data_IF_823582116672
#
_entry.id   IF_823582116672
#
_cell.length_a   1.000
_cell.length_b   1.000
_cell.length_c   1.000
_cell.angle_alpha   90.00
_cell.angle_beta   90.00
_cell.angle_gamma   90.00
#
_symmetry.space_group_name_H-M   'P 1'
#
loop_
_entity.id
_entity.type
_entity.pdbx_description
1 polymer ?
#
# COMPACT_ATOMS: atom_id res chain seq x y z
N UNK A 1 -8.49 -0.64 -19.04
CA UNK A 1 -7.98 -0.17 -19.83
C UNK A 1 -7.92 1.41 -19.10
N UNK A 2 -6.57 2.17 -18.97
CA UNK A 2 -6.22 3.46 -18.02
C UNK A 2 -7.54 4.45 -18.65
N UNK A 3 -8.47 4.85 -17.41
CA UNK A 3 -8.99 5.97 -18.05
C UNK A 3 -8.42 7.53 -18.36
N UNK A 4 -9.01 7.95 -18.95
CA UNK A 4 -8.77 9.77 -19.60
C UNK A 4 -8.25 10.55 -18.21
N UNK A 5 -9.21 10.63 -17.26
CA UNK A 5 -8.79 11.40 -15.72
C UNK A 5 -7.32 10.60 -15.26
N UNK A 6 -7.43 9.16 -14.91
CA UNK A 6 -6.24 8.65 -14.50
C UNK A 6 -4.89 8.98 -15.52
N UNK A 7 -5.00 8.92 -16.83
CA UNK A 7 -3.82 9.14 -17.70
C UNK A 7 -3.42 10.50 -17.49
N UNK A 8 -4.32 11.69 -17.53
CA UNK A 8 -4.15 12.94 -17.45
C UNK A 8 -3.63 13.43 -16.20
N UNK A 9 -3.84 12.79 -14.78
CA UNK A 9 -3.18 12.78 -13.58
C UNK A 9 -2.49 12.43 -13.58
N UNK A 10 -1.69 11.13 -13.97
CA UNK A 10 -0.23 10.69 -14.32
C UNK A 10 0.44 11.80 -14.91
N UNK A 11 -0.05 11.76 -16.30
CA UNK A 11 1.15 13.13 -16.73
C UNK A 11 1.66 13.92 -16.34
N UNK A 12 0.32 14.70 -15.02
CA UNK A 12 0.56 16.50 -14.68
C UNK A 12 1.32 16.33 -13.27
N UNK A 13 0.90 14.95 -12.44
CA UNK A 13 0.64 15.06 -11.03
C UNK A 13 1.98 14.13 -10.78
N UNK A 14 2.47 13.06 -11.37
CA UNK A 14 3.01 11.71 -11.12
C UNK A 14 4.50 12.08 -11.57
N UNK A 15 5.23 13.15 -11.81
CA UNK A 15 5.86 12.85 -13.11
C UNK A 15 7.33 12.34 -12.56
N UNK A 16 7.22 12.66 -11.29
CA UNK A 16 8.78 11.93 -10.62
C UNK A 16 8.50 10.20 -11.08
N UNK A 17 7.81 9.44 -10.74
CA UNK A 17 7.20 8.15 -10.86
C UNK A 17 7.30 7.64 -12.34
N UNK A 18 6.69 8.35 -13.25
CA UNK A 18 6.80 8.54 -14.52
C UNK A 18 7.98 8.64 -14.94
N UNK A 19 8.80 9.20 -14.83
CA UNK A 19 10.29 9.28 -15.33
C UNK A 19 11.20 8.42 -15.02
N UNK A 20 11.15 8.03 -13.35
CA UNK A 20 11.90 6.76 -12.46
C UNK A 20 11.24 5.61 -13.27
N UNK A 21 10.51 5.54 -13.50
CA UNK A 21 9.89 4.33 -14.27
C UNK A 21 10.43 3.51 -16.00
N UNK A 22 10.87 4.88 -16.13
CA UNK A 22 11.46 5.30 -17.88
C UNK A 22 10.72 5.48 -18.49
N UNK A 23 9.29 6.21 -18.17
CA UNK A 23 8.51 7.02 -19.09
C UNK A 23 7.30 5.92 -19.08
N UNK A 24 6.14 6.48 -19.38
CA UNK A 24 4.43 5.77 -19.95
C UNK A 24 4.84 4.34 -20.12
N UNK A 25 5.44 4.05 -21.22
CA UNK A 25 5.76 2.77 -21.99
C UNK A 25 6.78 1.73 -21.16
N UNK A 26 7.46 2.16 -20.19
CA UNK A 26 7.95 1.31 -19.62
C UNK A 26 7.06 1.03 -18.05
N UNK A 27 6.28 2.33 -17.84
CA UNK A 27 5.72 1.99 -16.51
C UNK A 27 4.71 0.77 -17.22
N UNK A 28 3.59 1.30 -18.14
CA UNK A 28 2.98 0.24 -18.47
C UNK A 28 3.38 -1.04 -18.57
N UNK A 29 4.56 -1.56 -19.36
CA UNK A 29 5.33 -3.00 -19.10
C UNK A 29 5.73 -3.58 -18.04
N UNK A 30 6.21 -2.54 -17.01
CA UNK A 30 5.74 -3.13 -15.34
C UNK A 30 4.46 -3.49 -14.93
N UNK A 31 3.51 -3.08 -15.26
CA UNK A 31 1.70 -3.31 -14.66
C UNK A 31 1.76 -4.47 -15.53
N UNK A 32 2.22 -4.81 -17.18
CA UNK A 32 1.67 -5.71 -17.65
C UNK A 32 2.31 -6.99 -16.84
N UNK A 33 3.68 -7.00 -16.49
CA UNK A 33 4.57 -8.39 -15.64
C UNK A 33 3.53 -8.46 -14.63
N UNK A 34 2.83 -7.08 -13.33
CA UNK A 34 2.44 -7.87 -12.42
C UNK A 34 0.90 -8.75 -12.78
N UNK A 35 0.34 -8.35 -14.16
CA UNK A 35 -0.58 -8.94 -14.11
C UNK A 35 0.01 -10.36 -15.07
N UNK A 36 0.95 -10.39 -15.77
CA UNK A 36 1.32 -12.15 -16.11
C UNK A 36 1.83 -12.71 -15.05
N UNK A 37 2.70 -12.09 -13.94
CA UNK A 37 3.26 -12.96 -12.94
C UNK A 37 1.90 -13.11 -11.76
N UNK A 38 0.67 -12.45 -11.69
CA UNK A 38 -0.45 -12.84 -11.57
C UNK A 38 -1.18 -14.20 -11.66
N UNK A 39 -1.52 -14.30 -13.09
CA UNK A 39 -1.71 -15.38 -13.80
C UNK A 39 -1.33 -16.52 -13.83
N UNK A 40 0.30 -16.19 -13.85
CA UNK A 40 1.17 -17.61 -13.59
C UNK A 40 0.90 -18.34 -11.68
N UNK A 41 1.20 -17.64 -10.98
CA UNK A 41 0.83 -17.68 -9.53
C UNK A 41 -0.67 -18.48 -9.33
N UNK A 42 -1.69 -17.78 -9.87
CA UNK A 42 -3.01 -18.04 -10.09
C UNK A 42 -3.06 -20.14 -10.14
N UNK A 43 -2.45 -19.83 -11.56
CA UNK A 43 -2.61 -21.08 -12.19
C UNK A 43 -1.72 -22.02 -11.28
N UNK A 44 -0.99 -22.04 -10.98
CA UNK A 44 0.18 -22.38 -9.80
C UNK A 44 -0.59 -22.75 -8.96
N UNK A 45 -1.61 -21.99 -8.22
CA UNK A 45 -2.13 -22.35 -6.69
C UNK A 45 -2.88 -23.49 -6.82
N UNK A 46 -3.75 -22.88 -8.19
CA UNK A 46 -5.04 -23.72 -8.81
C UNK A 46 -4.55 -25.23 -9.12
N UNK A 47 -3.33 -25.60 -9.80
CA UNK A 47 -3.04 -26.78 -10.22
C UNK A 47 -2.78 -27.88 -9.02
N UNK A 48 -1.98 -27.07 -8.17
CA UNK A 48 -2.03 -27.22 -6.84
C UNK A 48 -3.30 -27.88 -5.88
N UNK A 49 -3.66 -27.61 -5.90
CA UNK A 49 -5.31 -27.61 -5.27
C UNK A 49 -5.20 -26.73 -4.06
N UNK A 50 -4.72 -25.54 -4.38
CA UNK A 50 -4.12 -24.62 -3.18
C UNK A 50 -5.00 -23.01 -3.19
N UNK A 51 -6.03 -22.94 -4.13
CA UNK A 51 -6.60 -22.22 -4.70
C UNK A 51 -8.03 -21.00 -3.33
N UNK A 52 -7.78 -21.76 -2.51
CA UNK A 52 -8.21 -21.20 -1.23
C UNK A 52 -7.37 -20.09 -0.03
N UNK A 53 -6.22 -20.45 -0.47
CA UNK A 53 -5.16 -19.41 0.46
C UNK A 53 -5.08 -18.44 -0.19
N UNK A 54 -4.92 -17.59 1.38
CA UNK A 54 -5.18 -16.32 1.45
C UNK A 54 -4.30 -15.31 0.19
N UNK A 55 -3.19 -15.63 -0.24
CA UNK A 55 -2.44 -14.98 -2.10
C UNK A 55 -3.18 -15.41 -2.73
N UNK A 56 -4.02 -16.99 -3.14
CA UNK A 56 -4.65 -17.25 -4.34
C UNK A 56 -6.45 -16.42 -4.33
N UNK A 57 -6.41 -16.43 -2.97
CA UNK A 57 -7.99 -15.39 -3.40
C UNK A 57 -7.70 -13.88 -3.68
N UNK A 58 -6.87 -13.23 -2.88
CA UNK A 58 -6.23 -12.07 -3.63
C UNK A 58 -6.16 -12.07 -5.33
N UNK A 59 -5.34 -12.86 -5.73
CA UNK A 59 -5.14 -13.36 -7.07
C UNK A 59 -6.73 -13.27 -7.86
N UNK A 60 -7.67 -14.42 -7.26
CA UNK A 60 -8.59 -14.39 -7.95
C UNK A 60 -9.65 -13.36 -8.03
N UNK A 61 -9.55 -11.82 -6.80
CA UNK A 61 -10.46 -11.32 -7.22
C UNK A 61 -9.90 -10.17 -8.02
N UNK A 62 -8.61 -9.95 -8.06
CA UNK A 62 -8.52 -9.01 -8.97
C UNK A 62 -8.01 -9.65 -10.30
N UNK A 63 -7.64 -11.16 -10.89
CA UNK A 63 -7.64 -11.52 -12.02
C UNK A 63 -9.06 -11.44 -12.94
N UNK A 64 -10.22 -12.19 -11.89
CA UNK A 64 -11.62 -11.52 -12.24
C UNK A 64 -12.60 -10.59 -12.65
N UNK A 65 -11.95 -9.02 -11.68
CA UNK A 65 -11.87 -8.11 -12.06
C UNK A 65 -11.65 -7.45 -13.79
N UNK A 66 -10.46 -7.86 -13.65
CA UNK A 66 -10.03 -7.51 -15.51
C UNK A 66 -9.93 -8.59 -15.99
N UNK A 67 -11.25 -9.26 -15.88
CA UNK A 67 -11.31 -10.48 -17.37
C UNK A 67 -10.22 -11.31 -17.10
N UNK A 68 -9.08 -11.88 -16.80
CA UNK A 68 -8.22 -12.79 -16.77
C UNK A 68 -8.66 -13.96 -16.79
N UNK A 69 -9.41 -14.28 -15.85
CA UNK A 69 -10.23 -15.56 -15.54
C UNK A 69 -11.80 -15.44 -15.48
N UNK A 70 -12.49 -16.47 -15.71
CA UNK A 70 -14.03 -16.23 -15.26
C UNK A 70 -14.48 -16.39 -14.36
N UNK A 71 -15.32 -16.82 -13.58
CA UNK A 71 -15.98 -16.74 -12.11
C UNK A 71 -16.00 -18.50 -11.56
N UNK A 72 -15.72 -19.57 -12.64
CA UNK A 72 -14.64 -20.98 -12.41
C UNK A 72 -12.87 -21.22 -11.77
N UNK A 73 -12.73 -19.38 -12.30
CA UNK A 73 -11.09 -19.51 -12.06
C UNK A 73 -10.25 -19.83 -13.09
N UNK A 74 -11.24 -20.43 -14.34
CA UNK A 74 -10.62 -20.49 -15.75
C UNK A 74 -9.93 -19.41 -16.87
N UNK A 75 -8.75 -19.14 -16.99
CA UNK A 75 -8.19 -18.52 -17.91
C UNK A 75 -8.88 -17.79 -18.98
N UNK A 76 -9.93 -17.08 -19.09
CA UNK A 76 -10.56 -16.70 -20.72
C UNK A 76 -9.95 -15.57 -21.32
N UNK A 77 -8.54 -15.48 -21.19
CA UNK A 77 -7.98 -13.92 -21.73
C UNK A 77 -6.16 -14.91 -21.80
N UNK A 78 -5.54 -14.62 -22.56
CA UNK A 78 -3.81 -15.05 -22.65
C UNK A 78 -3.73 -13.94 -22.24
N UNK A 79 -2.53 -13.89 -21.06
CA UNK A 79 -1.83 -12.66 -21.47
C UNK A 79 -0.41 -13.38 -21.40
N UNK A 80 0.32 -12.41 -22.87
CA UNK A 80 1.53 -12.69 -23.49
C UNK A 80 2.48 -12.26 -21.83
N UNK A 81 3.94 -12.70 -22.25
CA UNK A 81 4.85 -12.88 -21.35
C UNK A 81 5.53 -11.12 -22.23
N UNK A 82 5.17 -10.10 -21.37
CA UNK A 82 5.69 -8.51 -21.33
C UNK A 82 7.03 -8.63 -21.90
N UNK A 83 7.42 -7.58 -22.62
CA UNK A 83 8.70 -6.83 -22.49
C UNK A 83 9.80 -6.16 -21.81
N UNK A 84 10.82 -6.64 -21.40
CA UNK A 84 11.17 -6.22 -20.15
C UNK A 84 11.22 -5.02 -20.26
N UNK A 85 11.34 -3.79 -19.01
CA UNK A 85 11.23 -2.79 -19.03
C UNK A 85 13.00 -2.47 -18.58
N UNK A 86 13.21 -1.06 -18.94
CA UNK A 86 14.26 -0.34 -19.09
C UNK A 86 14.73 0.69 -17.94
N UNK A 87 13.47 1.17 -17.94
CA UNK A 87 13.83 2.43 -16.54
C UNK A 87 14.03 1.17 -15.32
N UNK A 88 14.48 2.03 -14.56
CA UNK A 88 15.28 1.63 -13.10
C UNK A 88 14.59 1.08 -12.33
N UNK A 89 13.70 2.15 -12.07
CA UNK A 89 12.36 1.33 -10.89
C UNK A 89 11.35 0.84 -11.61
N UNK A 90 11.24 0.75 -13.08
CA UNK A 90 10.37 -0.45 -13.44
C UNK A 90 11.02 -1.64 -13.51
N UNK A 91 12.80 -2.03 -13.28
CA UNK A 91 13.31 -3.43 -13.61
C UNK A 91 13.32 -3.45 -11.56
N UNK A 92 13.38 -2.46 -10.69
CA UNK A 92 13.13 -2.73 -9.12
C UNK A 92 11.60 -4.06 -9.37
N UNK A 93 10.97 -3.19 -9.91
CA UNK A 93 9.03 -3.78 -9.54
C UNK A 93 9.12 -5.14 -10.36
N UNK A 94 10.15 -5.19 -11.38
CA UNK A 94 10.27 -6.60 -12.28
C UNK A 94 10.70 -7.78 -11.39
N UNK A 95 11.89 -6.80 -10.68
CA UNK A 95 12.35 -7.96 -9.41
C UNK A 95 11.88 -8.17 -8.28
N UNK A 96 11.34 -7.81 -8.07
CA UNK A 96 10.31 -7.78 -6.64
C UNK A 96 9.30 -8.86 -7.32
N UNK A 97 8.68 -8.80 -8.80
CA UNK A 97 8.11 -10.34 -8.65
C UNK A 97 8.67 -11.44 -9.17
N UNK A 98 9.79 -11.10 -9.90
CA UNK A 98 11.05 -12.27 -10.20
C UNK A 98 11.41 -13.34 -8.22
N UNK A 99 11.43 -12.38 -7.63
CA UNK A 99 11.94 -12.40 -6.17
C UNK A 99 10.65 -12.92 -5.43
N UNK A 100 9.10 -13.13 -5.98
CA UNK A 100 8.09 -13.48 -5.25
C UNK A 100 7.85 -14.38 -6.17
N UNK A 101 7.76 -14.99 -7.12
CA UNK A 101 8.01 -15.74 -8.18
C UNK A 101 8.87 -17.06 -7.66
N UNK A 102 9.81 -16.54 -6.94
CA UNK A 102 10.93 -17.78 -7.00
C UNK A 102 10.59 -18.26 -5.16
N UNK A 103 9.81 -17.56 -4.26
CA UNK A 103 9.51 -17.65 -3.32
C UNK A 103 7.95 -17.97 -3.16
N UNK A 104 7.26 -18.08 -3.97
CA UNK A 104 5.84 -18.57 -3.74
C UNK A 104 5.79 -19.47 -3.98
N UNK A 105 5.96 -20.52 -4.05
CA UNK A 105 5.62 -22.15 -3.49
C UNK A 105 6.03 -22.35 -2.28
N UNK A 106 6.96 -21.68 -1.44
CA UNK A 106 6.74 -21.87 0.04
C UNK A 106 5.98 -20.94 0.19
N UNK A 107 5.60 -19.50 0.25
CA UNK A 107 4.11 -19.09 0.46
C UNK A 107 3.12 -19.44 0.82
N UNK A 108 2.60 -20.63 -0.67
CA UNK A 108 1.73 -21.50 -0.75
C UNK A 108 1.64 -22.55 -0.17
N UNK A 109 2.50 -22.82 0.59
CA UNK A 109 3.01 -23.83 1.98
C UNK A 109 2.31 -23.18 2.83
N UNK A 110 2.30 -21.97 2.89
CA UNK A 110 2.69 -21.64 4.26
C UNK A 110 3.39 -21.09 5.06
N UNK A 111 4.55 -20.98 4.45
CA UNK A 111 5.92 -20.10 4.37
C UNK A 111 5.63 -18.18 4.73
N UNK A 112 5.03 -17.98 5.90
CA UNK A 112 5.09 -16.63 6.14
C UNK A 112 6.05 -15.88 5.83
N UNK A 113 7.28 -16.26 6.18
CA UNK A 113 7.88 -15.75 6.42
C UNK A 113 8.86 -15.07 4.98
N UNK A 114 8.45 -16.04 4.12
CA UNK A 114 9.18 -15.90 2.85
C UNK A 114 8.19 -14.78 2.24
N UNK A 115 6.63 -14.42 2.48
CA UNK A 115 6.00 -13.45 1.95
C UNK A 115 6.86 -12.49 2.69
N UNK A 116 6.80 -12.35 3.91
CA UNK A 116 7.29 -10.93 4.57
C UNK A 116 8.23 -11.01 4.25
N UNK A 117 9.59 -11.25 3.94
CA UNK A 117 10.57 -10.59 3.18
C UNK A 117 10.71 -10.15 1.57
N UNK A 118 10.28 -10.66 1.27
CA UNK A 118 9.45 -9.83 0.13
C UNK A 118 8.95 -8.79 -0.17
N UNK A 119 8.11 -8.51 0.85
CA UNK A 119 7.15 -6.94 1.17
C UNK A 119 8.05 -6.42 2.18
N UNK A 120 9.41 -6.46 2.99
CA UNK A 120 10.04 -5.54 3.54
C UNK A 120 10.99 -5.42 2.71
N UNK A 121 11.49 -6.20 1.50
CA UNK A 121 12.52 -5.52 0.45
C UNK A 121 11.93 -4.32 -0.31
N UNK A 122 10.64 -4.51 -1.03
CA UNK A 122 9.82 -3.48 -1.20
C UNK A 122 9.91 -1.91 -0.86
N UNK A 123 9.79 -2.23 0.38
CA UNK A 123 9.56 -0.57 1.62
C UNK A 123 10.99 0.32 1.19
N UNK A 124 12.05 -0.27 1.06
CA UNK A 124 13.41 -0.28 0.56
C UNK A 124 13.44 0.20 -0.72
N UNK A 125 12.70 0.00 -1.78
CA UNK A 125 12.95 -0.11 -3.43
C UNK A 125 12.45 1.40 -3.63
N UNK A 126 13.16 1.94 -4.51
CA UNK A 126 13.26 3.60 -4.90
C UNK A 126 11.69 3.51 -5.98
N UNK A 127 10.86 2.70 -6.29
CA UNK A 127 9.88 2.96 -7.19
C UNK A 127 9.22 3.18 -5.86
N UNK A 128 8.61 2.46 -5.08
CA UNK A 128 7.68 2.16 -3.98
C UNK A 128 8.16 3.68 -2.91
N UNK A 129 9.18 4.33 -2.67
CA UNK A 129 9.87 5.63 -2.55
C UNK A 129 9.15 6.53 -3.69
N UNK A 130 9.34 6.53 -4.14
CA UNK A 130 8.59 7.58 -5.55
C UNK A 130 7.18 7.52 -5.80
N UNK A 131 6.66 6.21 -5.33
CA UNK A 131 5.18 6.51 -5.50
C UNK A 131 4.20 7.17 -4.57
N UNK A 132 5.25 6.85 -2.97
CA UNK A 132 4.89 7.69 -1.73
C UNK A 132 4.93 9.58 -2.35
N UNK A 133 6.02 9.83 -2.49
CA UNK A 133 6.68 10.98 -2.80
C UNK A 133 5.89 11.72 -3.90
N UNK A 134 5.63 11.21 -4.65
CA UNK A 134 4.87 11.96 -5.94
C UNK A 134 3.54 11.99 -5.15
N UNK A 135 2.92 10.71 -4.34
CA UNK A 135 1.23 10.88 -3.91
C UNK A 135 0.86 11.86 -2.74
N UNK A 136 1.88 12.61 -2.00
CA UNK A 136 2.51 12.89 -0.96
C UNK A 136 2.50 14.56 -1.59
N UNK A 137 3.43 14.49 -2.62
CA UNK A 137 3.29 15.86 -3.39
C UNK A 137 1.97 16.12 -4.00
N UNK A 138 0.99 15.35 -4.96
CA UNK A 138 0.30 15.76 -5.89
C UNK A 138 -1.24 15.83 -4.76
N UNK A 139 -0.96 15.19 -3.51
CA UNK A 139 -1.96 15.98 -2.37
C UNK A 139 -2.07 16.61 -1.82
N UNK A 140 -1.31 17.86 -1.98
CA UNK A 140 -0.54 18.88 -1.31
C UNK A 140 -0.41 18.57 0.51
N UNK A 141 0.16 17.62 0.73
CA UNK A 141 0.99 17.23 1.70
C UNK A 141 1.76 18.11 2.41
N UNK A 142 1.69 18.93 3.72
CA UNK A 142 2.68 19.56 4.18
C UNK A 142 3.02 19.19 4.87
N UNK A 143 3.08 17.58 5.83
CA UNK A 143 4.20 17.01 6.50
C UNK A 143 4.41 17.08 7.46
N UNK A 144 3.67 18.19 8.44
CA UNK A 144 4.30 19.02 9.76
C UNK A 144 3.73 18.36 10.88
N UNK A 145 2.33 17.99 11.18
CA UNK A 145 2.38 16.87 12.30
C UNK A 145 1.36 16.13 11.77
N UNK A 146 2.58 14.98 11.64
CA UNK A 146 1.75 13.55 10.81
C UNK A 146 1.46 12.41 11.68
N UNK A 147 0.01 12.11 11.79
CA UNK A 147 -0.36 10.58 12.27
C UNK A 147 -0.41 9.75 11.09
N UNK A 148 0.67 8.55 11.40
CA UNK A 148 0.86 7.48 10.34
C UNK A 148 -0.12 6.33 10.84
N UNK A 149 -1.04 5.32 9.96
CA UNK A 149 -1.49 3.84 10.69
C UNK A 149 -2.05 3.27 9.89
N UNK A 150 -0.99 1.63 10.07
CA UNK A 150 -0.34 1.82 11.36
C UNK A 150 0.85 2.62 10.84
N UNK A 151 1.92 2.66 11.71
CA UNK A 151 3.81 3.38 11.41
C UNK A 151 4.41 2.36 10.40
N UNK A 152 4.72 2.70 9.50
CA UNK A 152 5.91 2.07 8.43
C UNK A 152 6.91 2.70 8.85
N UNK A 153 7.97 1.91 9.48
CA UNK A 153 9.44 2.49 9.43
C UNK A 153 10.21 3.34 8.23
N UNK A 154 10.05 2.95 6.97
CA UNK A 154 11.04 3.10 5.61
C UNK A 154 9.77 4.48 5.59
N UNK A 155 8.60 4.45 5.43
CA UNK A 155 7.59 5.76 5.24
C UNK A 155 8.17 7.07 6.20
N UNK A 156 8.04 6.77 7.84
CA UNK A 156 8.64 7.80 8.79
C UNK A 156 9.89 8.49 8.35
N UNK A 157 10.79 7.19 8.31
CA UNK A 157 12.20 7.73 7.76
C UNK A 157 12.49 8.68 6.72
N UNK A 158 11.52 8.14 5.59
CA UNK A 158 11.80 9.27 4.76
C UNK A 158 11.18 10.40 4.61
N UNK A 159 10.06 9.97 5.00
CA UNK A 159 8.78 11.42 5.10
C UNK A 159 9.93 12.46 6.29
N UNK A 160 10.66 12.09 7.42
CA UNK A 160 11.02 12.94 8.34
C UNK A 160 12.15 13.22 7.57
N UNK A 161 13.20 13.06 7.28
CA UNK A 161 14.41 13.29 5.93
C UNK A 161 14.05 14.17 5.31
N UNK A 162 13.14 13.94 4.51
CA UNK A 162 13.17 15.03 3.39
C UNK A 162 11.68 15.73 3.68
N UNK A 163 11.14 15.94 4.61
CA UNK A 163 10.08 17.12 4.97
C UNK A 163 10.77 17.73 6.27
N UNK A 164 11.03 17.10 7.43
CA UNK A 164 11.66 17.26 8.85
C UNK A 164 10.02 17.37 9.23
N UNK A 165 9.09 17.08 9.76
CA UNK A 165 7.61 17.08 10.21
C UNK A 165 8.47 17.45 11.74
N UNK A 166 7.48 18.50 12.90
CA UNK A 166 7.46 18.47 14.25
C UNK A 166 7.51 17.32 14.68
N UNK A 167 6.33 16.63 14.18
CA UNK A 167 5.95 15.15 14.63
C UNK A 167 5.30 14.06 14.15
N UNK A 168 5.86 12.90 13.68
CA UNK A 168 5.63 11.63 13.27
C UNK A 168 5.11 10.47 14.26
N UNK A 169 4.10 10.38 14.12
CA UNK A 169 3.36 9.59 15.15
C UNK A 169 2.54 8.60 14.70
N UNK A 170 2.35 7.47 15.20
CA UNK A 170 1.76 6.17 14.93
C UNK A 170 1.33 5.20 15.93
N UNK A 171 0.68 3.64 15.73
CA UNK A 171 0.98 2.99 16.20
C UNK A 171 1.43 1.69 15.43
N UNK A 172 2.33 0.48 16.25
CA UNK A 172 2.61 -0.57 15.89
C UNK A 172 1.57 -1.86 16.84
N UNK A 173 1.30 -2.70 15.71
CA UNK A 173 0.19 -4.04 16.72
C UNK A 173 1.10 -4.55 17.19
N UNK A 174 2.26 -5.03 17.63
CA UNK A 174 3.13 -6.52 18.03
C UNK A 174 4.11 -5.23 18.49
N UNK A 175 5.21 -5.95 19.40
CA UNK A 175 6.55 -5.84 19.81
C UNK A 175 7.65 -6.33 18.26
N UNK A 176 7.09 -6.90 17.76
CA UNK A 176 8.15 -7.36 16.88
C UNK A 176 7.68 -6.38 15.61
N UNK A 177 6.81 -5.48 15.43
CA UNK A 177 6.83 -4.20 14.87
C UNK A 177 7.24 -3.07 14.90
N UNK A 178 7.64 -2.84 16.38
CA UNK A 178 8.30 -1.96 17.07
C UNK A 178 9.83 -2.69 16.78
N UNK A 179 10.20 -4.09 16.65
CA UNK A 179 11.92 -4.07 16.32
C UNK A 179 12.23 -4.03 15.04
N UNK A 180 11.39 -4.16 13.98
CA UNK A 180 11.52 -3.96 12.73
C UNK A 180 11.52 -2.73 12.32
N UNK A 181 10.98 -1.20 13.01
CA UNK A 181 10.88 0.12 13.63
C UNK A 181 12.61 0.49 13.64
N UNK A 182 12.77 -0.33 14.70
CA UNK A 182 13.94 0.15 15.66
C UNK A 182 15.53 -0.05 14.91
N UNK A 183 14.99 -1.17 13.96
CA UNK A 183 16.16 -1.47 12.97
C UNK A 183 16.58 -0.79 12.39
N UNK A 184 15.22 -0.21 11.54
CA UNK A 184 15.32 1.10 10.50
C UNK A 184 15.87 2.40 10.97
N UNK A 185 15.33 2.88 12.32
CA UNK A 185 15.99 3.89 12.57
C UNK A 185 15.73 3.97 14.34
N UNK A 186 16.58 3.67 15.31
CA UNK A 186 17.09 4.39 16.22
C UNK A 186 16.56 5.28 17.20
N UNK A 187 16.32 6.12 16.40
CA UNK A 187 15.58 7.73 17.15
C UNK A 187 14.32 7.66 17.43
N UNK A 188 13.29 6.59 17.00
CA UNK A 188 12.18 6.32 17.03
C UNK A 188 11.71 5.95 19.04
N UNK A 189 11.42 6.98 19.61
CA UNK A 189 10.55 7.10 20.46
C UNK A 189 9.41 5.87 20.75
N UNK A 190 9.72 4.75 21.54
CA UNK A 190 8.74 3.61 22.06
C UNK A 190 7.72 3.68 22.94
N UNK A 191 6.47 3.65 23.28
CA UNK A 191 5.49 4.28 24.11
C UNK A 191 5.46 5.38 25.09
N UNK A 192 6.49 6.42 24.72
CA UNK A 192 6.17 7.82 24.69
C UNK A 192 6.44 8.65 23.83
N UNK A 193 5.75 9.49 23.72
CA UNK A 193 5.77 10.82 22.52
C UNK A 193 5.65 11.61 22.98
N UNK A 194 6.97 12.30 22.99
CA UNK A 194 7.32 13.46 23.48
C UNK A 194 6.78 14.94 22.66
N UNK A 195 5.88 14.75 21.94
CA UNK A 195 5.26 15.68 21.25
C UNK A 195 5.96 16.12 20.20
N UNK A 196 7.24 15.69 19.84
CA UNK A 196 8.14 16.01 18.57
C UNK A 196 8.93 14.92 17.66
N UNK A 197 9.72 14.68 16.75
CA UNK A 197 10.20 13.59 16.19
C UNK A 197 9.36 12.54 16.29
N UNK A 198 10.22 11.33 15.83
CA UNK A 198 9.20 9.94 15.79
C UNK A 198 8.86 9.40 16.84
N UNK A 199 7.91 8.85 17.31
CA UNK A 199 7.58 7.85 18.50
C UNK A 199 6.15 7.38 17.33
N UNK A 200 5.86 5.95 18.74
CA UNK A 200 5.32 5.15 18.35
C UNK A 200 4.62 4.20 19.33
N UNK A 201 3.06 4.18 19.48
CA UNK A 201 2.79 3.42 20.72
C UNK A 201 2.41 1.94 20.42
N UNK A 202 2.22 1.13 21.01
CA UNK A 202 2.42 -0.31 21.04
C UNK A 202 0.85 -0.70 21.29
N UNK A 203 0.30 -1.22 20.41
CA UNK A 203 -1.21 -1.69 20.15
C UNK A 203 -1.62 -2.30 19.04
N UNK A 204 -3.04 -2.89 19.33
CA UNK A 204 -2.81 -3.98 17.89
C UNK A 204 -4.04 -3.08 17.45
N UNK A 205 -4.26 -1.37 17.75
CA UNK A 205 -5.48 -0.59 17.05
C UNK A 205 -5.21 0.39 17.36
N UNK A 206 -5.22 0.76 16.26
CA UNK A 206 -5.53 3.06 16.93
C UNK A 206 -6.69 3.29 17.37
N UNK A 207 -7.86 2.42 17.61
CA UNK A 207 -8.61 2.74 18.81
C UNK A 207 -8.29 2.54 20.25
N UNK A 208 -7.09 1.79 21.11
CA UNK A 208 -6.43 1.89 22.02
C UNK A 208 -5.45 3.02 22.24
N UNK A 209 -5.54 3.39 21.44
CA UNK A 209 -4.05 4.75 21.42
C UNK A 209 -5.06 6.16 20.79
N UNK A 210 -6.35 6.55 20.51
CA UNK A 210 -6.76 6.98 20.24
C UNK A 210 -6.61 8.26 20.70
N UNK A 211 -7.02 8.61 22.10
CA UNK A 211 -7.02 9.78 22.96
C UNK A 211 -5.48 10.03 23.14
N UNK A 212 -4.44 9.36 23.39
CA UNK A 212 -3.07 9.37 23.47
C UNK A 212 -3.06 10.09 22.21
N UNK A 213 -2.95 10.02 21.00
CA UNK A 213 -2.66 10.03 19.72
C UNK A 213 -3.38 11.47 19.55
N UNK A 214 -4.42 12.41 19.66
CA UNK A 214 -5.28 13.23 19.70
C UNK A 214 -4.84 14.39 21.54
N UNK A 215 -3.80 13.74 22.25
CA UNK A 215 -3.23 15.06 22.83
C UNK A 215 -1.94 15.56 21.99
N UNK A 216 -1.47 14.88 21.05
CA UNK A 216 -0.23 15.31 20.25
C UNK A 216 -0.91 16.09 19.36
N UNK A 217 -1.94 16.50 19.17
CA UNK A 217 -2.42 16.91 18.17
C UNK A 217 -2.11 17.01 16.28
N UNK A 218 -2.27 15.80 15.91
CA UNK A 218 -1.84 15.60 14.64
C UNK A 218 -2.96 16.34 13.52
N UNK A 219 -2.13 16.34 12.31
CA UNK A 219 -2.27 17.61 11.90
C UNK A 219 -3.04 17.10 10.25
N UNK A 220 -2.27 15.98 9.93
CA UNK A 220 -2.66 15.22 9.03
C UNK A 220 -2.20 13.54 9.40
N UNK A 221 -3.11 12.92 8.63
CA UNK A 221 -3.27 11.48 8.47
C UNK A 221 -2.95 10.77 7.62
N UNK A 222 -2.02 10.18 7.70
CA UNK A 222 -1.35 9.16 6.44
C UNK A 222 -1.84 7.64 7.10
N UNK A 223 -2.61 7.39 5.51
CA UNK A 223 -2.99 5.91 5.07
C UNK A 223 -2.68 6.02 3.73
N UNK A 224 -1.00 5.19 3.65
CA UNK A 224 -0.44 4.85 2.34
C UNK A 224 -0.18 3.69 2.55
N UNK A 225 -1.17 2.77 1.51
CA UNK A 225 -0.88 1.12 1.97
C UNK A 225 -1.21 0.46 3.04
N UNK A 226 -2.45 1.30 3.70
CA UNK A 226 -2.06 1.06 5.15
C UNK A 226 -3.75 0.05 5.57
N UNK A 227 -4.50 0.78 4.58
CA UNK A 227 -5.85 0.03 5.17
C UNK A 227 -5.77 -1.45 5.45
N UNK A 228 -5.25 -2.29 4.44
CA UNK A 228 -5.44 -3.99 4.02
C UNK A 228 -4.82 -4.97 5.33
N UNK A 229 -4.00 -3.66 6.18
CA UNK A 229 -3.18 -4.15 7.43
C UNK A 229 -4.19 -3.93 8.31
N UNK A 230 -5.73 -2.83 8.62
CA UNK A 230 -6.35 -3.01 9.53
C UNK A 230 -7.41 -4.23 9.92
N UNK A 231 -7.24 -4.29 11.29
CA UNK A 231 -8.21 -5.56 11.99
C UNK A 231 -10.07 -4.59 11.34
N UNK A 232 -10.32 -3.47 11.57
CA UNK A 232 -11.60 -3.63 10.87
C UNK A 232 -11.40 -1.60 10.82
N UNK A 233 -11.12 -1.66 9.17
CA UNK A 233 -10.71 -0.24 8.34
C UNK A 233 -11.32 0.52 8.92
N UNK A 234 -13.00 0.95 9.47
CA UNK A 234 -13.87 1.63 9.30
C UNK A 234 -13.80 1.59 10.69
N UNK A 235 -13.67 0.87 11.48
CA UNK A 235 -13.81 1.29 12.94
C UNK A 235 -12.15 1.88 13.15
N UNK A 236 -11.38 1.57 12.61
CA UNK A 236 -9.72 2.12 12.53
C UNK A 236 -10.03 3.36 12.25
N UNK A 237 -10.32 3.60 11.43
CA UNK A 237 -10.67 5.40 10.75
C UNK A 237 -11.65 5.96 11.41
N UNK A 238 -12.22 5.54 11.75
CA UNK A 238 -13.40 6.58 13.32
C UNK A 238 -12.58 6.81 14.17
N UNK A 239 -11.62 5.79 14.62
CA UNK A 239 -11.14 6.38 15.92
C UNK A 239 -9.55 7.24 15.67
N UNK A 240 -9.28 7.11 14.43
CA UNK A 240 -8.07 7.87 14.00
C UNK A 240 -8.72 9.47 13.75
N UNK A 241 -9.78 9.60 13.21
CA UNK A 241 -10.93 10.88 13.19
C UNK A 241 -11.30 11.32 14.70
N UNK A 242 -11.66 10.39 15.28
CA UNK A 242 -11.28 11.38 16.78
C UNK A 242 -10.34 11.10 17.37
N UNK A 243 -9.02 11.41 16.95
CA UNK A 243 -7.66 11.40 17.50
C UNK A 243 -7.46 12.93 16.70
N UNK A 244 -7.73 12.91 15.63
CA UNK A 244 -7.33 14.28 14.65
C UNK A 244 -8.49 14.45 13.95
N UNK A 245 -9.57 15.38 14.97
CA UNK A 245 -11.07 15.90 14.29
C UNK A 245 -11.00 16.80 13.31
N UNK A 246 -10.17 17.73 13.02
CA UNK A 246 -9.67 18.39 12.05
C UNK A 246 -8.50 18.11 10.62
N UNK A 247 -8.19 17.24 11.02
CA UNK A 247 -6.97 16.27 10.12
C UNK A 247 -7.58 15.85 8.64
N UNK A 248 -7.08 16.13 7.35
CA UNK A 248 -7.05 15.60 6.75
C UNK A 248 -6.37 14.33 6.45
N UNK A 249 -7.02 13.21 5.65
CA UNK A 249 -6.62 11.50 5.45
C UNK A 249 -6.43 11.64 4.32
N UNK A 250 -5.14 11.09 3.75
CA UNK A 250 -4.51 10.90 2.60
C UNK A 250 -4.25 9.49 2.37
N UNK A 251 -5.45 8.87 1.61
CA UNK A 251 -5.30 7.67 1.13
C UNK A 251 -4.85 7.22 -0.22
N UNK A 252 -3.31 6.56 -0.04
CA UNK A 252 -2.92 5.98 -1.35
C UNK A 252 -2.90 4.49 -1.00
N UNK A 253 -3.17 3.90 -2.26
CA UNK A 253 -3.02 1.91 -1.81
C UNK A 253 -3.50 1.35 -3.04
N UNK A 254 -2.90 0.47 -3.15
CA UNK A 254 -3.49 -0.93 -4.61
C UNK A 254 -4.47 -1.28 -3.91
N UNK A 255 -5.54 -1.37 -5.08
CA UNK A 255 -6.95 -2.34 -5.02
C UNK A 255 -6.97 -3.36 -6.29
N UNK A 256 -8.09 -4.44 -5.71
CA UNK A 256 -8.70 -5.29 -6.89
C UNK A 256 -8.10 -4.68 -8.50
N UNK A 257 -8.40 -3.63 -9.01
CA UNK A 257 -8.65 -2.83 -10.15
C UNK A 257 -6.80 -2.56 -10.50
N UNK A 258 -6.06 -2.66 -9.57
CA UNK A 258 -4.78 -1.81 -10.05
C UNK A 258 -3.14 -2.78 -10.48
N UNK A 259 -3.02 -3.56 -9.32
CA UNK A 259 -1.70 -4.27 -10.07
C UNK A 259 -1.68 -6.08 -9.17
N UNK A 260 -2.64 -6.53 -9.68
CA UNK A 260 -3.25 -7.91 -9.06
C UNK A 260 -1.72 -9.14 -8.92
N UNK A 261 -0.73 -8.72 -9.15
CA UNK A 261 0.53 -9.20 -8.44
C UNK A 261 0.87 -8.45 -7.23
N UNK A 262 0.83 -7.27 -7.42
CA UNK A 262 1.39 -6.62 -6.09
C UNK A 262 0.36 -6.83 -5.00
N UNK A 263 -1.27 -7.07 -5.14
CA UNK A 263 -2.01 -7.32 -4.35
C UNK A 263 -1.58 -8.87 -3.54
N UNK A 264 -0.91 -9.68 -4.47
CA UNK A 264 -0.64 -11.17 -4.04
C UNK A 264 0.33 -11.12 -3.06
N UNK A 265 1.56 -10.32 -3.46
CA UNK A 265 2.55 -10.04 -2.39
C UNK A 265 2.26 -9.18 -1.55
N UNK A 266 1.62 -8.75 -1.23
CA UNK A 266 1.16 -7.52 0.58
C UNK A 266 -0.02 -8.90 0.98
N UNK A 267 -1.05 -9.90 0.18
CA UNK A 267 -1.47 -10.57 0.48
C UNK A 267 -0.43 -12.06 1.03
N UNK A 268 0.33 -12.15 0.90
CA UNK A 268 1.45 -13.30 1.05
C UNK A 268 2.60 -12.82 2.49
N UNK A 269 2.29 -11.34 2.34
CA UNK A 269 2.93 -10.79 3.94
C UNK A 269 1.76 -10.35 4.73
N UNK A 270 0.85 -10.87 4.89
CA UNK A 270 -0.16 -11.02 6.01
C UNK A 270 -1.10 -10.17 5.52
N UNK A 271 -1.29 -9.26 4.82
CA UNK A 271 -2.43 -8.27 4.31
C UNK A 271 -3.82 -9.28 4.83
N UNK A 272 -4.48 -8.23 5.83
CA UNK A 272 -5.94 -9.15 6.06
C UNK A 272 -7.01 -8.62 4.88
N UNK A 273 -6.79 -7.78 4.51
CA UNK A 273 -7.88 -7.45 3.56
C UNK A 273 -7.23 -7.29 1.68
N UNK A 274 -7.73 -7.54 0.71
CA UNK A 274 -7.54 -7.07 -0.52
C UNK A 274 -9.27 -6.34 -1.15
N UNK A 275 -8.77 -4.93 -0.64
CA UNK A 275 -10.32 -4.23 -1.24
C UNK A 275 -10.08 -3.93 -2.88
N UNK A 276 -11.40 -3.73 -3.73
CA UNK A 276 -11.81 -2.96 -4.66
C UNK A 276 -11.55 -1.42 -4.18
N UNK A 277 -11.46 -0.38 -5.34
CA UNK A 277 -11.57 1.24 -5.26
C UNK A 277 -13.15 1.14 -4.15
N UNK A 278 -13.79 0.83 -4.53
CA UNK A 278 -15.32 1.06 -3.93
C UNK A 278 -15.91 0.24 -2.61
N UNK A 279 -14.65 -0.62 -2.20
CA UNK A 279 -14.33 -1.37 -0.68
C UNK A 279 -14.12 -0.07 0.18
N UNK A 280 -13.24 0.62 -0.44
CA UNK A 280 -12.50 1.65 -0.07
C UNK A 280 -12.70 2.93 0.45
N UNK A 281 -13.55 3.34 -0.45
CA UNK A 281 -14.51 4.22 -0.55
C UNK A 281 -15.34 4.29 0.45
N UNK A 282 -15.94 3.15 0.48
CA UNK A 282 -17.31 3.10 1.00
C UNK A 282 -16.64 2.53 3.00
N UNK A 283 -15.92 1.89 3.32
CA UNK A 283 -14.90 1.59 4.49
C UNK A 283 -14.50 3.66 4.98
N UNK A 284 -14.22 4.76 4.43
CA UNK A 284 -14.11 5.76 4.34
C UNK A 284 -15.08 6.79 5.38
N UNK A 285 -16.20 6.85 4.22
CA UNK A 285 -17.11 7.01 3.90
C UNK A 285 -18.22 6.38 5.13
N UNK A 286 -18.32 5.12 5.81
CA UNK A 286 -18.82 4.37 6.97
C UNK A 286 -18.21 4.86 8.05
N UNK A 287 -16.54 5.47 8.42
CA UNK A 287 -15.66 6.10 9.33
C UNK A 287 -16.41 7.75 9.30
N UNK A 288 -17.54 7.96 8.53
CA UNK A 288 -17.69 9.15 8.30
C UNK A 288 -17.14 10.29 7.89
N UNK A 289 -16.09 9.56 6.80
CA UNK A 289 -14.94 11.01 6.17
C UNK A 289 -15.85 11.02 5.12
N UNK A 290 -15.01 12.44 4.02
CA UNK A 290 -15.95 12.79 3.17
C UNK A 290 -14.82 12.96 1.61
N UNK A 291 -15.07 12.49 0.67
CA UNK A 291 -13.86 12.97 -0.46
C UNK A 291 -13.56 14.05 -0.83
N UNK A 292 -12.81 14.86 -0.68
CA UNK A 292 -12.12 16.23 -0.71
C UNK A 292 -11.55 16.51 -2.23
N UNK A 293 -11.01 15.23 -2.26
CA UNK A 293 -9.58 15.24 -3.84
C UNK A 293 -9.79 13.75 -4.16
N UNK A 294 -10.31 13.80 -5.34
CA UNK A 294 -9.54 12.08 -6.18
C UNK A 294 -8.65 12.58 -6.93
N UNK A 295 -7.37 11.81 -6.56
CA UNK A 295 -6.04 12.17 -7.42
C UNK A 295 -5.96 10.86 -8.47
N UNK A 296 -6.02 9.48 -7.94
CA UNK A 296 -5.96 8.54 -9.22
C UNK A 296 -7.17 7.51 -8.51
N UNK A 297 -7.84 6.79 -9.54
CA UNK A 297 -8.64 5.88 -9.12
C UNK A 297 -8.07 4.84 -9.05
N UNK A 298 -7.80 4.38 -10.23
CA UNK A 298 -7.47 2.70 -10.41
C UNK A 298 -5.93 2.87 -11.21
N UNK A 299 -5.18 3.68 -11.59
CA UNK A 299 -3.55 3.15 -12.37
C UNK A 299 -2.76 4.05 -11.55
N UNK A 300 -1.59 4.13 -10.92
CA UNK A 300 -1.05 2.61 -10.59
C UNK A 300 -1.53 1.88 -9.48
N UNK A 301 -2.44 2.80 -8.75
CA UNK A 301 -3.22 2.72 -7.38
C UNK A 301 -4.45 3.66 -7.23
N UNK A 302 -5.50 3.42 -6.34
CA UNK A 302 -6.39 4.58 -5.37
C UNK A 302 -6.02 5.36 -4.66
N UNK A 303 -5.62 7.10 -4.81
CA UNK A 303 -5.02 7.89 -4.60
C UNK A 303 -6.15 9.02 -4.38
N UNK A 304 -6.70 9.54 -3.00
CA UNK A 304 -7.47 10.66 -2.67
C UNK A 304 -7.31 11.26 -1.56
N UNK A 305 -8.22 12.64 -1.33
CA UNK A 305 -7.80 13.16 0.04
C UNK A 305 -9.18 12.90 0.80
N UNK A 306 -9.02 12.55 1.74
CA UNK A 306 -10.76 13.06 2.92
C UNK A 306 -10.33 13.84 3.65
N UNK A 307 -11.82 14.00 4.00
CA UNK A 307 -12.02 15.49 5.50
C UNK A 307 -12.65 14.88 6.32
N UNK A 308 -12.96 15.07 7.70
CA UNK A 308 -14.10 14.33 8.39
C UNK A 308 -15.31 15.46 7.81
#
# INVERSE_FOLDING_TARGET
>A
MMSLLDALSMLRRFRGYLAGAGGVGDMVNALRWSAWYAVKWWLEARDAGMADRPVAKALYRSLLHHGYIDEGGRPVKRVEQPKRPRGPYAQEWLALHEAFDRAFPKILRGDVEAGRLVAESMQAQGWYKLWRDDFLEAAGFEGKRVLEAPLSAHNAVDIYSSRSPELYVGYAGSDEAVEDLLEVSSAVSVGQCPGSGICVFVAPSACEVADALGQLAPREVLLFNSLHWMPDPAKEVACLKRAAPGALFYVGQAVVETMPGFLAITSAAGAIHTFSRSEVEAALEAAGLRRRKLLLREMPFYAAVWSP
#
